data_IF_048198878823
#
_entry.id   IF_048198878823
#
_cell.length_a   1.000
_cell.length_b   1.000
_cell.length_c   1.000
_cell.angle_alpha   90.00
_cell.angle_beta   90.00
_cell.angle_gamma   90.00
#
_symmetry.space_group_name_H-M   'P 1'
#
loop_
_entity.id
_entity.type
_entity.pdbx_description
1 polymer ?
#
# COMPACT_ATOMS: atom_id res chain seq x y z
N UNK A 1 17.58 -6.66 -9.88
CA UNK A 1 16.18 -5.47 -9.58
C UNK A 1 15.94 -5.38 -8.56
N UNK A 2 15.23 -4.05 -8.01
CA UNK A 2 15.05 -3.63 -6.47
C UNK A 2 13.56 -4.79 -6.78
N UNK A 3 13.62 -5.67 -5.06
CA UNK A 3 12.60 -6.64 -4.13
C UNK A 3 11.19 -5.72 -4.55
N UNK A 4 10.37 -6.15 -5.53
CA UNK A 4 8.76 -5.71 -5.17
C UNK A 4 7.66 -6.85 -3.88
N UNK A 5 7.08 -6.12 -3.83
CA UNK A 5 5.87 -6.65 -3.09
C UNK A 5 4.58 -6.26 -3.06
N UNK A 6 3.65 -7.38 -3.62
CA UNK A 6 1.78 -6.86 -3.80
C UNK A 6 1.39 -7.63 -2.25
N UNK A 7 0.07 -6.47 -2.82
CA UNK A 7 -1.11 -7.29 -1.77
C UNK A 7 -2.25 -7.07 -2.59
N UNK A 8 -3.05 -8.32 -2.25
CA UNK A 8 -4.70 -8.07 -2.73
C UNK A 8 -5.35 -8.10 -2.21
N UNK A 9 -6.33 -6.76 -2.86
CA UNK A 9 -7.39 -6.60 -2.43
C UNK A 9 -9.01 -6.81 -2.68
N UNK A 10 -9.96 -7.29 -1.93
CA UNK A 10 -11.12 -7.53 -2.62
C UNK A 10 -11.94 -6.00 -2.01
N UNK A 11 -12.92 -5.32 -3.00
CA UNK A 11 -13.37 -4.66 -2.74
C UNK A 11 -15.02 -4.59 -3.79
N UNK A 12 -15.62 -4.08 -3.56
CA UNK A 12 -16.90 -3.89 -4.50
C UNK A 12 -16.71 -2.89 -5.47
N UNK A 13 -17.59 -2.94 -6.74
CA UNK A 13 -17.07 -2.10 -7.65
C UNK A 13 -17.69 -0.89 -7.68
N UNK A 14 -18.93 -0.74 -7.02
CA UNK A 14 -19.05 0.98 -6.97
C UNK A 14 -17.45 1.79 -5.98
N UNK A 15 -16.68 0.83 -5.23
CA UNK A 15 -15.56 1.70 -4.53
C UNK A 15 -14.79 1.20 -5.23
N UNK A 16 -14.04 0.15 -6.22
CA UNK A 16 -13.05 0.21 -7.50
C UNK A 16 -13.21 1.69 -7.93
N UNK A 17 -14.62 1.54 -8.79
CA UNK A 17 -14.86 2.78 -9.50
C UNK A 17 -14.64 3.93 -8.80
N UNK A 18 -15.00 4.43 -7.85
CA UNK A 18 -14.87 5.73 -6.87
C UNK A 18 -13.11 5.93 -6.95
N UNK A 19 -12.34 4.94 -6.45
CA UNK A 19 -10.86 4.59 -6.21
C UNK A 19 -10.53 5.53 -7.88
N UNK A 20 -10.71 4.35 -8.49
CA UNK A 20 -10.28 4.93 -9.94
C UNK A 20 -10.46 6.70 -10.35
N UNK A 21 -11.84 7.07 -10.66
CA UNK A 21 -12.21 8.21 -11.00
C UNK A 21 -11.08 9.19 -10.04
N UNK A 22 -10.80 8.75 -8.50
CA UNK A 22 -10.09 9.63 -7.64
C UNK A 22 -8.48 9.96 -8.55
N UNK A 23 -7.92 9.09 -7.93
CA UNK A 23 -6.70 8.94 -9.37
C UNK A 23 -6.14 9.22 -10.15
N UNK A 24 -7.41 8.94 -11.15
CA UNK A 24 -7.49 10.09 -12.58
C UNK A 24 -7.72 11.41 -12.19
N UNK A 25 -8.35 11.89 -11.47
CA UNK A 25 -8.88 13.67 -10.94
C UNK A 25 -7.06 13.84 -10.75
N UNK A 26 -6.75 13.19 -9.28
CA UNK A 26 -5.72 13.57 -8.49
C UNK A 26 -4.04 13.41 -10.00
N UNK A 27 -4.41 13.30 -10.98
CA UNK A 27 -3.05 13.11 -12.10
C UNK A 27 -2.07 11.47 -11.38
N UNK A 28 -3.15 10.75 -11.08
CA UNK A 28 -1.90 9.72 -10.42
C UNK A 28 -2.09 8.50 -10.85
N UNK A 29 -1.63 7.01 -11.16
CA UNK A 29 -2.03 5.58 -11.23
C UNK A 29 -2.52 5.38 -10.19
N UNK A 30 -2.74 4.26 -10.05
CA UNK A 30 -3.87 3.65 -9.50
C UNK A 30 -2.97 3.14 -8.30
N UNK A 31 -1.99 2.28 -8.71
CA UNK A 31 -0.86 1.83 -7.51
C UNK A 31 -0.07 3.36 -6.66
N UNK A 32 0.06 4.51 -7.31
CA UNK A 32 0.97 5.80 -6.94
C UNK A 32 -0.39 6.60 -6.14
N UNK A 33 -1.80 6.58 -6.66
CA UNK A 33 -2.86 6.30 -5.46
C UNK A 33 -3.19 5.84 -4.15
N UNK A 34 -2.79 4.09 -4.31
CA UNK A 34 -2.70 3.45 -2.72
C UNK A 34 -2.06 3.54 -2.26
N UNK A 35 -0.48 3.83 -2.85
CA UNK A 35 0.74 4.26 -2.45
C UNK A 35 0.62 5.61 -1.42
N UNK A 36 0.16 6.79 -1.73
CA UNK A 36 -0.10 7.56 -0.92
C UNK A 36 -1.18 7.70 0.16
N UNK A 37 -2.04 6.87 -0.11
CA UNK A 37 -3.08 6.91 0.80
C UNK A 37 -2.51 6.12 1.72
N UNK A 38 -1.45 4.91 1.65
CA UNK A 38 -1.23 3.97 2.93
C UNK A 38 -0.09 4.86 3.43
N UNK A 39 0.50 5.83 3.23
CA UNK A 39 1.71 6.42 3.40
C UNK A 39 1.00 7.44 4.55
N UNK A 40 -0.05 8.28 4.05
CA UNK A 40 -0.59 9.04 4.81
C UNK A 40 -1.78 8.40 6.06
N UNK A 41 -1.69 7.06 5.83
CA UNK A 41 -2.39 6.69 6.97
C UNK A 41 -1.01 5.83 8.25
N UNK A 42 -0.46 6.06 7.28
CA UNK A 42 0.59 5.85 8.23
C UNK A 42 1.56 7.02 9.49
N UNK A 43 1.05 7.96 8.40
CA UNK A 43 1.79 9.28 9.20
C UNK A 43 0.87 9.88 9.51
N UNK A 44 -0.43 9.49 9.91
CA UNK A 44 -1.31 9.84 10.50
C UNK A 44 -1.57 8.86 12.37
N UNK A 45 -1.08 7.44 12.02
CA UNK A 45 -1.40 6.77 13.17
C UNK A 45 -0.14 7.59 13.90
N UNK A 46 0.96 7.59 13.68
CA UNK A 46 2.12 7.97 13.92
C UNK A 46 2.12 9.53 14.64
N UNK A 47 1.23 10.10 13.98
CA UNK A 47 0.86 11.66 14.54
C UNK A 47 0.09 11.22 15.96
N UNK A 48 -1.09 10.39 15.83
CA UNK A 48 -1.55 10.22 16.80
C UNK A 48 -1.71 9.37 17.91
N UNK A 49 -0.94 8.47 17.63
CA UNK A 49 -0.21 6.86 18.83
C UNK A 49 0.54 6.90 18.80
N UNK A 50 1.85 7.86 18.42
CA UNK A 50 3.05 7.83 18.36
C UNK A 50 3.83 6.71 17.80
N UNK A 51 5.07 7.06 17.50
CA UNK A 51 5.77 6.31 16.00
C UNK A 51 5.61 5.19 16.25
N UNK A 52 5.99 4.29 15.12
CA UNK A 52 6.27 3.19 15.23
C UNK A 52 7.26 2.30 15.71
N UNK A 53 7.80 1.84 16.69
CA UNK A 53 9.29 1.16 17.09
C UNK A 53 9.48 0.70 15.86
N UNK A 54 10.93 1.16 15.60
CA UNK A 54 11.83 -0.06 14.75
C UNK A 54 12.26 -1.39 15.23
N UNK A 55 11.77 -1.89 15.99
CA UNK A 55 12.25 -3.28 16.63
C UNK A 55 11.09 -4.38 16.89
N UNK A 56 9.66 -3.25 16.48
CA UNK A 56 7.95 -4.14 16.23
C UNK A 56 8.07 -4.41 14.75
N UNK A 57 8.58 -2.98 14.30
CA UNK A 57 8.30 -3.39 12.51
C UNK A 57 9.20 -4.46 12.00
N UNK A 58 10.54 -4.84 12.84
CA UNK A 58 11.20 -5.88 11.98
C UNK A 58 11.15 -7.27 12.29
N UNK A 59 9.62 -7.49 13.32
CA UNK A 59 9.46 -8.70 13.66
C UNK A 59 8.05 -8.70 12.65
N UNK A 60 7.93 -8.04 12.08
CA UNK A 60 6.98 -8.43 10.61
C UNK A 60 7.15 -9.33 9.77
N UNK A 61 7.25 -10.33 9.56
CA UNK A 61 7.39 -10.62 8.65
C UNK A 61 6.68 -10.25 6.92
N UNK A 62 7.44 -10.18 5.82
CA UNK A 62 6.50 -9.56 4.85
C UNK A 62 7.34 -10.57 3.13
N UNK A 63 7.27 -11.98 3.73
CA UNK A 63 8.05 -12.73 2.98
C UNK A 63 6.98 -13.39 1.83
N UNK A 64 5.80 -13.75 2.17
CA UNK A 64 4.46 -13.92 2.04
C UNK A 64 3.89 -13.00 0.44
N UNK A 65 4.65 -11.43 1.03
CA UNK A 65 3.78 -10.57 0.13
C UNK A 65 4.89 -10.29 -1.34
N UNK A 66 6.46 -10.83 -0.65
CA UNK A 66 7.34 -10.68 -1.89
C UNK A 66 6.85 -11.03 -3.11
N UNK A 67 7.11 -10.10 -4.19
CA UNK A 67 6.79 -10.40 -5.54
C UNK A 67 7.83 -11.87 -5.91
N UNK A 68 7.37 -13.15 -6.19
CA UNK A 68 7.84 -14.45 -7.04
C UNK A 68 8.49 -13.66 -8.19
N UNK A 69 9.68 -13.56 -8.62
CA UNK A 69 9.89 -13.49 -9.68
C UNK A 69 9.46 -14.68 -10.23
N UNK A 70 8.19 -14.88 -10.96
CA UNK A 70 8.24 -15.87 -11.40
C UNK A 70 8.69 -15.97 -12.75
N UNK A 71 9.32 -16.60 -13.56
CA UNK A 71 9.45 -17.05 -14.95
C UNK A 71 8.40 -17.28 -15.60
N UNK A 72 8.40 -16.65 -16.58
CA UNK A 72 7.97 -16.88 -17.82
C UNK A 72 8.34 -15.89 -19.07
#
# INVERSE_FOLDING_TARGET
MKQGYNVDFRVSDELLRKFLFVAEKERRSPAAQFAFMVRNNVAYYEKTKGKIPDAELKKIDISEYACSDGEQ
#
